data_IF_011250819630
#
_entry.id   IF_011250819630
#
_cell.length_a   1.000
_cell.length_b   1.000
_cell.length_c   1.000
_cell.angle_alpha   90.00
_cell.angle_beta   90.00
_cell.angle_gamma   90.00
#
_symmetry.space_group_name_H-M   'P 1'
#
loop_
_entity.id
_entity.type
_entity.pdbx_description
1 polymer ?
#
# COMPACT_ATOMS: atom_id res chain seq x y z
N UNK A 1 -6.55 9.06 -8.43
CA UNK A 1 -5.95 8.36 -7.46
C UNK A 1 -5.14 8.96 -6.40
N UNK A 2 -5.39 9.15 -4.94
CA UNK A 2 -4.73 9.45 -3.96
C UNK A 2 -3.48 9.30 -3.93
N UNK A 3 -2.45 9.86 -3.84
CA UNK A 3 -1.10 9.76 -4.03
C UNK A 3 -0.58 8.46 -2.46
N UNK A 4 0.88 8.20 -2.60
CA UNK A 4 1.64 7.40 -1.80
C UNK A 4 1.28 8.83 -0.89
N UNK A 5 1.31 8.78 0.72
CA UNK A 5 1.14 9.43 1.69
C UNK A 5 1.66 8.76 3.11
N UNK A 6 2.92 9.54 3.38
CA UNK A 6 3.93 9.00 4.38
C UNK A 6 3.64 9.54 5.56
N UNK A 7 4.05 8.80 6.92
CA UNK A 7 3.65 9.36 8.04
C UNK A 7 4.81 8.58 8.87
N UNK A 8 5.13 8.84 9.74
CA UNK A 8 6.46 8.54 10.54
C UNK A 8 7.09 7.00 10.83
N UNK A 9 5.62 6.09 10.85
CA UNK A 9 6.27 4.37 10.66
C UNK A 9 5.20 3.76 9.78
N UNK A 10 4.89 4.22 8.62
CA UNK A 10 4.50 3.81 7.50
C UNK A 10 4.18 4.68 6.31
N UNK A 11 3.21 4.14 5.69
CA UNK A 11 2.30 4.70 4.54
C UNK A 11 1.07 4.01 3.50
N UNK A 12 0.27 5.57 3.26
CA UNK A 12 -1.04 4.42 2.53
C UNK A 12 -0.64 4.69 0.80
N UNK A 13 -1.16 3.99 0.56
CA UNK A 13 -1.70 3.74 -0.87
C UNK A 13 -2.96 3.46 -1.48
N UNK A 14 -3.44 4.30 -2.40
CA UNK A 14 -4.74 4.40 -2.99
C UNK A 14 -4.77 3.33 -4.32
N UNK A 15 -5.59 2.49 -4.66
CA UNK A 15 -5.47 1.58 -5.49
C UNK A 15 -6.54 1.41 -6.43
N UNK A 16 -6.65 1.03 -7.69
CA UNK A 16 -7.80 0.38 -8.52
C UNK A 16 -7.24 -0.54 -9.34
N UNK A 17 -8.48 -1.92 -8.76
CA UNK A 17 -8.22 -3.33 -9.31
C UNK A 17 -9.24 -3.14 -10.14
N UNK A 18 -9.11 -3.97 -11.66
CA UNK A 18 -10.28 -4.26 -12.35
C UNK A 18 -10.26 -5.77 -12.67
N UNK A 19 -11.24 -6.44 -12.85
CA UNK A 19 -11.37 -7.40 -13.61
C UNK A 19 -12.75 -7.66 -14.60
N UNK A 20 -11.98 -8.18 -16.08
CA UNK A 20 -13.03 -8.17 -17.11
C UNK A 20 -14.04 -9.23 -16.81
N UNK A 21 -13.81 -10.77 -16.34
CA UNK A 21 -14.29 -11.80 -16.12
C UNK A 21 -15.53 -11.85 -15.21
N UNK A 22 -14.79 -11.24 -14.42
CA UNK A 22 -16.43 -10.55 -13.24
C UNK A 22 -16.68 -9.67 -13.02
N UNK A 23 -16.39 -8.87 -13.83
CA UNK A 23 -16.92 -7.38 -14.07
C UNK A 23 -16.52 -6.66 -12.61
N UNK A 24 -15.87 -6.66 -11.53
CA UNK A 24 -15.81 -6.62 -10.95
C UNK A 24 -14.16 -4.71 -10.44
N UNK A 25 -14.73 -4.22 -10.01
CA UNK A 25 -13.76 -3.02 -9.83
C UNK A 25 -13.79 -2.86 -8.25
N UNK A 26 -12.85 -2.44 -7.62
CA UNK A 26 -12.24 -2.54 -6.22
C UNK A 26 -11.42 -1.45 -5.86
N UNK A 27 -11.44 -0.52 -5.07
CA UNK A 27 -11.02 0.51 -4.59
C UNK A 27 -10.40 0.22 -3.57
N UNK A 28 -8.66 0.02 -3.68
CA UNK A 28 -8.31 -0.81 -2.78
C UNK A 28 -7.25 0.73 -1.83
N UNK A 29 -7.70 0.97 -0.65
CA UNK A 29 -6.56 1.36 0.75
C UNK A 29 -6.16 0.71 1.16
N UNK A 30 -4.29 0.59 1.50
CA UNK A 30 -3.49 -0.02 2.22
C UNK A 30 -2.62 0.84 3.08
N UNK A 31 -2.84 0.16 4.34
CA UNK A 31 -1.68 0.79 5.28
C UNK A 31 -0.52 -0.33 5.18
N UNK A 32 0.90 0.16 5.12
CA UNK A 32 1.82 -0.31 4.92
C UNK A 32 2.91 0.06 6.05
N UNK A 33 2.59 -0.61 7.36
CA UNK A 33 3.52 -0.40 8.86
C UNK A 33 5.26 -0.80 8.34
N UNK A 34 5.57 0.35 8.45
CA UNK A 34 7.33 -0.14 8.00
C UNK A 34 8.11 -1.22 9.36
N UNK A 35 7.97 -1.25 10.72
CA UNK A 35 8.28 -2.21 11.27
C UNK A 35 8.02 -3.63 10.87
N UNK A 36 6.85 -3.73 10.57
CA UNK A 36 6.07 -5.45 10.09
C UNK A 36 7.24 -5.75 8.36
N UNK A 37 7.05 -4.71 7.71
CA UNK A 37 7.77 -4.62 6.38
C UNK A 37 9.44 -5.08 6.63
N UNK A 38 9.83 -4.49 7.45
CA UNK A 38 11.54 -4.43 7.83
C UNK A 38 11.88 -6.19 8.29
N UNK A 39 11.08 -6.54 9.11
CA UNK A 39 11.22 -7.84 9.05
C UNK A 39 10.55 -8.85 8.06
N UNK A 40 10.35 -8.86 7.37
CA UNK A 40 10.22 -9.59 6.09
C UNK A 40 10.86 -9.33 4.31
N UNK A 41 11.41 -7.75 4.38
CA UNK A 41 12.26 -7.15 3.49
C UNK A 41 13.80 -6.52 4.13
N UNK A 42 14.54 -6.81 3.05
CA UNK A 42 15.85 -6.08 3.34
C UNK A 42 16.40 -4.81 3.02
N UNK A 43 15.12 -4.09 2.96
CA UNK A 43 15.26 -2.91 2.65
C UNK A 43 15.06 -1.82 3.62
N UNK A 44 15.25 -0.76 3.70
CA UNK A 44 15.33 0.08 4.90
C UNK A 44 14.07 1.23 4.24
N UNK A 45 13.02 1.29 5.09
CA UNK A 45 11.68 2.09 5.07
C UNK A 45 11.47 3.30 5.47
N UNK A 46 12.42 3.68 6.67
CA UNK A 46 12.46 4.89 7.33
C UNK A 46 13.78 5.45 7.09
N UNK A 47 14.02 6.96 6.75
CA UNK A 47 14.82 7.73 6.24
C UNK A 47 16.18 7.54 7.29
#
# INVERSE_FOLDING_TARGET
LRGVRYWPDGATTHSIVMRSRSGTVRWVEAEHRFEKLEMFSPIAYRP
#
